data_IF_873976740140
#
_entry.id   IF_873976740140
#
_cell.length_a   1.000
_cell.length_b   1.000
_cell.length_c   1.000
_cell.angle_alpha   90.00
_cell.angle_beta   90.00
_cell.angle_gamma   90.00
#
_symmetry.space_group_name_H-M   'P 1'
#
loop_
_entity.id
_entity.type
_entity.pdbx_description
1 polymer ?
#
# COMPACT_ATOMS: atom_id res chain seq x y z
N UNK A 1 10.60 -30.03 -32.99
CA UNK A 1 10.11 -30.13 -31.80
C UNK A 1 10.54 -28.33 -31.02
N UNK A 2 9.56 -27.59 -31.75
CA UNK A 2 10.17 -26.36 -30.69
C UNK A 2 9.68 -26.33 -29.71
N UNK A 3 11.08 -25.78 -28.61
CA UNK A 3 10.73 -25.75 -27.20
C UNK A 3 9.65 -24.42 -26.99
N UNK A 4 8.31 -25.05 -26.29
CA UNK A 4 7.59 -24.29 -25.96
C UNK A 4 8.11 -22.73 -25.04
N UNK A 5 7.80 -21.66 -25.53
CA UNK A 5 8.47 -20.51 -25.29
C UNK A 5 8.00 -19.80 -23.86
N UNK A 6 9.58 -19.69 -23.09
CA UNK A 6 8.95 -18.94 -21.52
C UNK A 6 8.26 -17.83 -22.10
N UNK A 7 7.37 -17.48 -21.32
CA UNK A 7 6.64 -16.05 -21.98
C UNK A 7 7.01 -15.82 -20.10
N UNK A 8 7.40 -14.49 -19.95
CA UNK A 8 8.25 -13.80 -19.60
C UNK A 8 7.15 -12.67 -19.24
N UNK A 9 6.61 -11.86 -18.08
CA UNK A 9 5.58 -11.45 -17.53
C UNK A 9 5.66 -10.41 -16.46
N UNK A 10 6.29 -9.00 -16.48
CA UNK A 10 6.07 -7.80 -15.43
C UNK A 10 4.77 -7.40 -15.35
N UNK A 11 4.25 -7.39 -14.45
CA UNK A 11 2.73 -6.57 -13.79
C UNK A 11 3.10 -5.44 -12.86
N UNK A 12 2.87 -4.30 -13.40
CA UNK A 12 2.40 -3.46 -12.66
C UNK A 12 1.51 -3.14 -12.23
N UNK A 13 0.52 -3.07 -11.34
CA UNK A 13 -0.80 -1.93 -10.78
C UNK A 13 -0.24 -1.33 -10.10
N UNK A 14 -1.46 0.05 -9.93
CA UNK A 14 -1.52 1.00 -9.23
C UNK A 14 -2.97 1.25 -8.41
N UNK A 15 -3.00 1.23 -7.43
CA UNK A 15 -4.33 1.41 -6.63
C UNK A 15 -5.04 -0.04 -6.65
N UNK A 16 -4.71 -1.38 -7.03
CA UNK A 16 -5.50 -2.62 -7.50
C UNK A 16 -6.35 -2.81 -6.29
N UNK A 17 -7.63 -2.93 -6.41
CA UNK A 17 -8.17 -3.55 -5.54
C UNK A 17 -7.97 -4.77 -5.34
N UNK A 18 -8.32 -5.62 -4.03
CA UNK A 18 -8.06 -7.41 -4.05
C UNK A 18 -9.11 -7.78 -4.91
N UNK A 19 -8.43 -8.73 -5.96
CA UNK A 19 -9.54 -9.93 -6.45
C UNK A 19 -9.54 -10.94 -6.85
N UNK A 20 -9.21 -11.94 -5.87
CA UNK A 20 -9.33 -13.00 -5.27
C UNK A 20 -9.14 -13.22 -4.07
N UNK A 21 -9.26 -14.86 -3.90
CA UNK A 21 -9.50 -15.39 -2.65
C UNK A 21 -7.91 -15.86 -2.63
N UNK A 22 -7.14 -16.57 -1.03
CA UNK A 22 -5.94 -16.92 -0.67
C UNK A 22 -5.53 -17.86 -1.60
N UNK A 23 -6.32 -18.93 -2.44
CA UNK A 23 -5.87 -19.93 -3.27
C UNK A 23 -5.80 -19.09 -4.70
N UNK A 24 -6.50 -18.29 -5.12
CA UNK A 24 -6.26 -17.00 -6.36
C UNK A 24 -4.65 -16.55 -6.37
N UNK A 25 -4.77 -16.05 -4.84
CA UNK A 25 -3.13 -15.13 -4.98
C UNK A 25 -2.22 -15.62 -4.89
N UNK A 26 -2.04 -16.77 -4.30
CA UNK A 26 -1.15 -18.22 -4.30
C UNK A 26 -0.61 -18.80 -5.88
N UNK A 27 -2.25 -18.91 -6.29
CA UNK A 27 -1.71 -19.52 -7.84
C UNK A 27 -1.05 -18.43 -8.79
N UNK A 28 -1.11 -17.39 -8.50
CA UNK A 28 -1.20 -15.63 -8.95
C UNK A 28 0.67 -15.77 -8.86
N UNK A 29 0.89 -15.52 -7.85
CA UNK A 29 2.04 -15.62 -7.22
C UNK A 29 3.50 -16.56 -7.54
N UNK A 30 3.31 -17.47 -7.87
CA UNK A 30 3.60 -18.46 -8.18
C UNK A 30 4.18 -18.65 -10.11
N UNK A 31 3.08 -17.83 -10.53
CA UNK A 31 2.97 -17.64 -11.90
C UNK A 31 3.40 -16.54 -12.30
N UNK A 32 3.39 -15.59 -11.73
CA UNK A 32 3.76 -14.10 -12.25
C UNK A 32 4.26 -13.64 -11.38
N UNK A 33 5.92 -14.00 -11.48
CA UNK A 33 6.98 -13.47 -10.47
C UNK A 33 7.55 -12.12 -9.99
N UNK A 34 7.48 -11.80 -11.45
CA UNK A 34 7.73 -10.11 -11.32
C UNK A 34 6.55 -9.14 -11.38
N UNK A 35 5.61 -9.19 -10.33
CA UNK A 35 5.05 -8.51 -10.04
C UNK A 35 5.22 -7.36 -9.12
N UNK A 36 4.56 -6.21 -9.24
CA UNK A 36 4.65 -4.68 -8.37
C UNK A 36 3.22 -4.39 -8.54
N UNK A 37 3.17 -4.03 -6.99
CA UNK A 37 2.09 -3.36 -6.66
C UNK A 37 2.18 -2.33 -5.46
N UNK A 38 1.48 -0.80 -6.81
CA UNK A 38 1.87 0.47 -5.90
C UNK A 38 0.39 1.09 -4.84
N UNK A 39 1.16 1.10 -4.26
CA UNK A 39 -0.46 1.61 -3.29
C UNK A 39 0.04 3.18 -2.40
N UNK A 40 -0.89 3.91 -2.77
CA UNK A 40 -0.93 5.20 -2.53
C UNK A 40 -1.37 5.27 -1.10
N UNK A 41 -0.82 5.45 0.36
CA UNK A 41 -1.59 5.79 1.43
C UNK A 41 -2.95 6.18 1.54
N UNK A 42 -3.68 7.43 0.69
CA UNK A 42 -4.25 7.70 0.42
C UNK A 42 -5.64 7.35 -0.43
N UNK A 43 -4.75 6.52 -1.11
CA UNK A 43 -5.92 5.50 -2.04
C UNK A 43 -6.72 3.89 -1.28
N UNK A 44 -7.96 4.40 -0.83
CA UNK A 44 -8.91 3.36 -0.69
C UNK A 44 -9.54 2.31 -1.11
N UNK A 45 -9.09 1.98 -2.63
CA UNK A 45 -9.26 1.44 -3.55
C UNK A 45 -8.46 -0.30 -3.33
N UNK A 46 -6.98 -0.07 -3.05
CA UNK A 46 -6.25 -1.13 -2.34
C UNK A 46 -6.95 -1.56 -1.35
N UNK A 47 -7.66 -1.51 -0.54
CA UNK A 47 -8.25 -1.58 0.69
C UNK A 47 -9.71 -2.47 0.64
N UNK A 48 -9.94 -2.73 -0.46
CA UNK A 48 -11.67 -3.31 -0.90
C UNK A 48 -11.28 -4.28 -1.90
N UNK A 49 -12.35 -5.66 -1.82
CA UNK A 49 -13.15 -5.88 -0.93
C UNK A 49 -12.49 -6.48 0.37
N UNK A 50 -12.70 -5.94 1.54
CA UNK A 50 -12.38 -6.39 3.40
C UNK A 50 -12.77 -7.49 3.61
N UNK A 51 -14.16 -7.91 3.59
CA UNK A 51 -15.16 -9.09 3.81
C UNK A 51 -14.90 -9.72 2.82
N UNK A 52 -15.05 -11.25 3.37
CA UNK A 52 -15.94 -12.20 2.00
C UNK A 52 -14.34 -13.36 1.37
N UNK A 53 -13.14 -13.42 2.61
CA UNK A 53 -11.84 -14.36 1.93
C UNK A 53 -11.18 -13.84 0.91
N UNK A 54 -10.84 -12.23 0.58
CA UNK A 54 -10.62 -11.55 -0.56
C UNK A 54 -8.67 -11.68 -0.15
N UNK A 55 -7.96 -11.83 -1.19
CA UNK A 55 -6.55 -11.40 -0.20
C UNK A 55 -5.93 -10.72 -1.16
N UNK A 56 -4.82 -10.11 -1.55
CA UNK A 56 -3.88 -9.18 -2.18
C UNK A 56 -2.91 -10.05 -2.86
N UNK A 57 -2.89 -10.27 -4.32
CA UNK A 57 -1.35 -10.64 -4.97
C UNK A 57 0.48 -9.23 -4.87
N UNK A 58 0.88 -9.92 -5.11
CA UNK A 58 2.19 -9.80 -4.63
C UNK A 58 2.45 -9.07 -3.69
N UNK A 59 3.83 -8.60 -3.09
CA UNK A 59 3.92 -7.67 -2.14
C UNK A 59 3.87 -6.04 -2.23
N UNK A 60 3.04 -5.03 -1.30
CA UNK A 60 2.81 -3.65 -1.66
C UNK A 60 3.83 -2.83 -1.69
N UNK A 61 4.08 -1.87 -2.56
CA UNK A 61 5.15 -0.77 -2.33
C UNK A 61 4.28 0.72 -1.89
N UNK A 62 4.40 0.91 -0.95
CA UNK A 62 3.80 2.42 -0.31
C UNK A 62 4.50 3.47 -0.78
N UNK A 63 3.81 4.39 -1.32
CA UNK A 63 3.83 5.44 -1.16
C UNK A 63 3.29 6.73 -0.58
N UNK A 64 4.14 7.44 0.30
CA UNK A 64 3.62 7.98 1.23
C UNK A 64 4.29 9.32 1.30
N UNK A 65 3.80 10.34 1.33
CA UNK A 65 4.37 11.66 0.99
C UNK A 65 4.99 12.42 2.35
N UNK A 66 6.05 12.16 2.90
CA UNK A 66 6.12 12.53 4.05
C UNK A 66 8.13 11.91 4.58
N UNK A 67 8.41 12.68 5.64
CA UNK A 67 9.99 12.03 5.72
C UNK A 67 10.29 10.92 5.35
N UNK A 68 11.34 9.91 5.14
CA UNK A 68 11.85 8.92 4.96
C UNK A 68 12.17 8.07 6.21
N UNK A 69 11.99 8.74 7.47
CA UNK A 69 12.09 8.43 8.46
C UNK A 69 11.87 6.88 9.60
N UNK A 70 10.07 7.33 8.31
CA UNK A 70 9.12 6.16 8.77
C UNK A 70 8.99 5.28 8.23
N UNK A 71 10.00 4.74 7.45
CA UNK A 71 9.94 3.72 6.10
C UNK A 71 10.13 2.21 6.79
N UNK A 72 10.52 2.25 7.83
CA UNK A 72 10.99 0.90 8.46
C UNK A 72 10.56 0.68 9.95
N UNK A 73 9.32 1.81 10.15
CA UNK A 73 8.76 1.92 11.29
C UNK A 73 7.41 2.19 11.62
N UNK A 74 7.17 2.15 10.51
CA UNK A 74 5.55 3.16 10.43
C UNK A 74 4.46 1.71 10.05
N UNK A 75 4.40 0.55 10.99
CA UNK A 75 3.29 0.18 11.19
C UNK A 75 1.97 0.76 12.10
N UNK A 76 3.03 2.10 13.03
CA UNK A 76 2.39 3.02 14.07
C UNK A 76 2.86 4.20 13.67
N UNK A 77 2.02 5.29 13.26
CA UNK A 77 1.60 6.78 13.65
C UNK A 77 2.73 7.26 12.36
N UNK A 78 1.76 8.31 11.56
CA UNK A 78 2.19 9.42 10.94
C UNK A 78 0.85 10.44 11.10
N UNK A 79 1.17 11.65 11.00
CA UNK A 79 0.52 12.55 11.86
C UNK A 79 -0.99 12.70 11.32
N UNK A 80 -1.15 12.69 10.72
CA UNK A 80 -2.78 13.06 9.69
C UNK A 80 -3.69 12.24 9.71
N UNK A 81 -3.34 11.33 10.87
CA UNK A 81 -4.77 10.53 11.64
C UNK A 81 -5.21 9.23 10.69
N UNK A 82 -4.43 8.92 9.39
CA UNK A 82 -4.63 7.79 9.12
C UNK A 82 -3.78 6.36 9.41
N UNK A 83 -4.41 5.83 10.10
CA UNK A 83 -3.67 4.56 10.54
C UNK A 83 -4.03 3.92 9.11
N UNK A 84 -2.63 2.97 8.76
CA UNK A 84 -2.54 2.37 7.54
C UNK A 84 -3.22 1.06 7.56
N UNK A 85 -3.61 0.79 6.34
CA UNK A 85 -4.69 -0.37 6.50
C UNK A 85 -4.38 -1.90 6.76
N UNK A 86 -3.76 -1.70 7.93
CA UNK A 86 -2.99 -3.03 8.68
C UNK A 86 -4.21 -4.15 8.63
N UNK A 87 -5.16 -4.01 9.18
CA UNK A 87 -6.51 -4.66 8.59
C UNK A 87 -6.64 -5.53 7.19
N UNK A 88 -6.35 -4.37 6.22
CA UNK A 88 -6.69 -4.87 4.67
C UNK A 88 -5.48 -6.12 4.33
N UNK A 89 -4.66 -6.09 4.72
CA UNK A 89 -3.46 -7.29 5.04
C UNK A 89 -3.56 -8.24 5.02
N UNK A 90 -4.38 -8.34 6.61
CA UNK A 90 -4.96 -9.16 7.34
C UNK A 90 -5.52 -10.58 6.86
N UNK A 91 -5.08 -11.36 6.69
CA UNK A 91 -5.81 -12.97 6.49
C UNK A 91 -7.12 -12.90 6.91
N UNK A 92 -8.50 -13.04 6.15
CA UNK A 92 -9.61 -13.10 6.39
C UNK A 92 -10.23 -13.94 7.66
N UNK A 93 -9.27 -14.85 7.85
CA UNK A 93 -9.70 -16.01 8.65
C UNK A 93 -9.03 -15.41 10.60
N UNK A 94 -8.27 -14.23 10.28
CA UNK A 94 -7.72 -13.78 11.65
C UNK A 94 -8.84 -12.50 11.66
N UNK A 95 -9.25 -11.70 10.94
CA UNK A 95 -10.24 -10.53 10.56
C UNK A 95 -12.20 -11.55 11.35
N UNK A 96 -12.36 -12.47 10.92
CA UNK A 96 -13.46 -13.35 11.52
C UNK A 96 -13.00 -13.64 13.00
N UNK A 97 -12.33 -14.26 13.37
CA UNK A 97 -11.53 -14.64 14.71
C UNK A 97 -11.37 -13.53 15.72
N UNK A 98 -10.46 -12.67 15.63
CA UNK A 98 -11.10 -11.43 16.22
C UNK A 98 -12.50 -10.96 16.31
N UNK A 99 -13.12 -10.59 15.29
CA UNK A 99 -14.46 -10.74 15.46
C UNK A 99 -15.48 -11.17 15.90
N UNK A 100 -15.01 -12.67 16.45
CA UNK A 100 -15.72 -13.50 17.11
C UNK A 100 -15.63 -13.45 18.88
N UNK A 101 -14.32 -13.01 18.95
CA UNK A 101 -13.79 -12.44 19.84
C UNK A 101 -14.55 -11.29 20.64
N UNK A 102 -14.94 -10.99 19.82
CA UNK A 102 -15.75 -8.89 19.98
C UNK A 102 -14.75 -8.65 21.12
N UNK A 103 -13.41 -7.94 20.47
CA UNK A 103 -12.91 -7.28 20.77
C UNK A 103 -13.42 -5.81 19.72
N UNK A 104 -13.73 -4.72 20.91
CA UNK A 104 -14.19 -3.75 20.71
C UNK A 104 -13.35 -2.61 19.97
N UNK A 105 -12.33 -2.46 19.73
CA UNK A 105 -11.45 -1.83 19.52
C UNK A 105 -11.27 -2.00 17.87
N UNK A 106 -11.31 -3.82 17.73
CA UNK A 106 -11.41 -3.82 16.11
C UNK A 106 -12.80 -3.64 15.68
N UNK A 107 -13.54 -4.01 16.17
CA UNK A 107 -15.00 -3.65 15.49
C UNK A 107 -15.21 -1.77 15.42
N UNK A 108 -14.18 -0.89 16.19
CA UNK A 108 -14.62 0.15 16.09
C UNK A 108 -14.02 0.38 14.76
N UNK A 109 -12.80 -0.13 15.19
CA UNK A 109 -11.29 0.68 13.76
C UNK A 109 -12.32 0.12 12.41
N UNK A 110 -12.73 -1.50 12.22
CA UNK A 110 -13.50 -1.60 11.03
C UNK A 110 -14.83 -0.57 10.93
N UNK A 111 -15.38 -0.50 11.68
CA UNK A 111 -16.67 0.91 11.38
C UNK A 111 -15.98 2.25 11.25
N UNK A 112 -14.83 2.86 11.49
CA UNK A 112 -14.70 3.85 11.27
C UNK A 112 -14.18 3.90 9.88
N UNK A 113 -13.27 2.87 9.60
CA UNK A 113 -12.99 2.68 8.00
C UNK A 113 -14.11 2.61 6.90
N UNK A 114 -15.18 1.97 7.12
CA UNK A 114 -16.05 1.80 6.39
C UNK A 114 -17.22 3.26 6.35
N UNK A 115 -16.77 3.86 7.12
CA UNK A 115 -17.67 5.54 7.83
C UNK A 115 -16.35 6.34 6.86
N UNK A 116 -14.95 6.07 6.77
CA UNK A 116 -14.18 6.71 6.16
C UNK A 116 -14.20 6.69 4.55
N UNK A 117 -14.52 5.46 3.88
CA UNK A 117 -14.82 4.96 2.58
C UNK A 117 -15.99 5.71 2.25
N UNK A 118 -17.18 5.28 2.88
CA UNK A 118 -18.41 6.28 2.33
C UNK A 118 -18.43 8.33 2.52
N UNK A 119 -17.47 8.66 3.46
CA UNK A 119 -17.39 9.64 3.36
C UNK A 119 -16.46 9.85 1.68
N UNK A 120 -15.73 9.43 1.99
CA UNK A 120 -14.01 9.59 0.82
C UNK A 120 -15.05 9.55 -0.82
N UNK A 121 -15.89 8.86 -1.06
CA UNK A 121 -16.66 8.15 -2.02
C UNK A 121 -17.78 9.05 -2.08
N UNK A 122 -18.21 10.14 -1.00
CA UNK A 122 -19.66 11.40 -0.99
C UNK A 122 -18.55 12.69 -1.39
N UNK A 123 -17.17 12.38 -0.72
CA UNK A 123 -16.97 14.00 -1.09
C UNK A 123 -16.23 13.73 -2.15
N UNK A 124 -15.54 12.55 -3.10
CA UNK A 124 -14.67 12.73 -4.24
C UNK A 124 -13.58 12.25 -4.17
N UNK A 125 -13.19 12.48 -3.09
CA UNK A 125 -11.69 12.24 -2.55
C UNK A 125 -11.30 10.65 -2.39
N UNK A 126 -12.03 9.81 -2.68
CA UNK A 126 -11.67 8.51 -2.97
C UNK A 126 -11.35 8.01 -4.70
N UNK A 127 -11.82 8.85 -5.19
CA UNK A 127 -12.03 8.48 -7.12
C UNK A 127 -10.40 9.72 -7.44
N UNK A 128 -10.95 10.91 -6.83
CA UNK A 128 -9.22 11.88 -6.86
C UNK A 128 -8.10 11.05 -6.38
N UNK A 129 -8.45 10.41 -5.05
CA UNK A 129 -6.54 9.27 -4.70
C UNK A 129 -6.08 8.75 -4.82
N UNK A 130 -7.19 7.53 -5.95
CA UNK A 130 -6.63 6.85 -7.01
C UNK A 130 -6.75 7.01 -8.12
N UNK A 131 -6.74 7.70 -8.56
CA UNK A 131 -5.74 8.49 -10.37
C UNK A 131 -4.77 8.85 -10.40
N UNK A 132 -4.33 8.53 -11.19
CA UNK A 132 -2.68 8.50 -11.55
C UNK A 132 -2.26 9.59 -11.81
N UNK A 133 -2.85 10.79 -11.45
CA UNK A 133 -2.28 12.06 -10.84
C UNK A 133 -1.75 12.39 -9.68
N UNK A 134 -2.76 11.64 -8.59
CA UNK A 134 -2.06 11.58 -7.08
C UNK A 134 -0.98 10.76 -6.77
N UNK A 135 -1.21 9.83 -7.94
CA UNK A 135 0.58 8.52 -7.67
C UNK A 135 1.76 9.43 -8.30
N UNK A 136 1.37 9.98 -9.09
CA UNK A 136 2.58 10.79 -10.38
C UNK A 136 3.00 12.01 -9.13
N UNK A 137 1.86 12.61 -8.28
CA UNK A 137 2.63 13.76 -7.36
C UNK A 137 2.98 13.24 -6.21
N UNK A 138 2.86 11.96 -5.30
CA UNK A 138 3.37 11.52 -4.82
C UNK A 138 4.71 10.23 -4.86
N UNK A 139 4.99 10.27 -6.14
CA UNK A 139 5.99 9.94 -6.52
C UNK A 139 7.17 10.53 -7.04
N UNK A 140 6.53 12.02 -7.49
CA UNK A 140 7.67 13.18 -7.93
C UNK A 140 8.35 14.15 -6.38
N UNK A 141 7.14 13.87 -4.88
CA UNK A 141 7.67 14.32 -3.65
C UNK A 141 8.99 13.27 -3.48
N UNK A 142 8.38 11.98 -3.85
CA UNK A 142 9.18 10.95 -3.01
C UNK A 142 10.69 10.99 -3.61
N UNK A 143 10.36 11.08 -4.92
CA UNK A 143 12.06 11.28 -5.99
C UNK A 143 12.30 12.84 -5.27
N UNK A 144 11.94 13.88 -5.03
CA UNK A 144 12.72 14.95 -5.17
C UNK A 144 12.82 15.10 -3.64
N UNK A 145 12.21 14.38 -2.48
CA UNK A 145 13.01 14.19 -1.27
C UNK A 145 14.09 13.58 -1.18
N UNK A 146 14.25 12.37 -2.10
CA UNK A 146 15.46 11.79 -1.60
C UNK A 146 16.82 12.07 -2.62
N UNK A 147 16.58 12.90 -4.08
CA UNK A 147 17.80 14.07 -4.43
C UNK A 147 18.38 14.78 -3.48
N UNK A 148 17.00 15.39 -2.50
CA UNK A 148 17.53 16.55 -1.54
C UNK A 148 18.18 15.86 -0.17
N UNK A 149 18.21 14.68 0.13
CA UNK A 149 18.09 14.24 1.61
C UNK A 149 19.68 13.62 0.64
N UNK A 150 20.37 12.72 -0.78
CA UNK A 150 21.17 12.64 -1.05
C UNK A 150 22.27 13.80 -1.11
N UNK A 151 21.74 14.96 -1.82
CA UNK A 151 22.91 16.39 -1.63
C UNK A 151 23.15 16.69 -0.63
N UNK A 152 22.45 16.40 0.54
CA UNK A 152 22.73 17.08 1.95
C UNK A 152 23.55 15.95 2.42
N UNK A 153 23.73 15.26 2.14
CA UNK A 153 24.73 13.57 2.65
C UNK A 153 25.71 14.15 2.28
N UNK A 154 25.93 14.03 0.98
CA UNK A 154 27.24 14.67 0.09
C UNK A 154 28.21 15.99 0.48
N UNK A 155 27.15 16.67 0.75
CA UNK A 155 27.43 18.19 1.75
C UNK A 155 28.08 17.81 2.83
N UNK A 156 27.28 17.37 3.59
CA UNK A 156 27.87 16.98 5.23
C UNK A 156 29.07 16.30 4.57
N UNK A 157 29.62 14.90 4.25
CA UNK A 157 31.08 14.17 3.79
C UNK A 157 32.26 15.19 3.17
N UNK A 158 31.62 16.08 2.92
CA UNK A 158 32.97 16.88 2.12
C UNK A 158 32.86 17.86 3.25
N UNK A 159 32.36 18.26 4.28
CA UNK A 159 32.94 19.50 5.44
C UNK A 159 33.48 18.66 6.56
N UNK A 160 32.69 17.33 6.91
CA UNK A 160 33.90 15.98 7.67
C UNK A 160 35.42 15.95 7.27
N UNK A 161 35.78 16.35 5.58
CA UNK A 161 37.21 15.73 5.32
C UNK A 161 37.75 17.45 4.77
N UNK A 162 37.49 18.60 5.36
CA UNK A 162 37.80 19.72 5.40
C UNK A 162 38.30 20.60 6.78
N UNK A 163 38.39 19.76 7.82
CA UNK A 163 38.97 20.05 9.21
C UNK A 163 39.99 19.02 9.76
#
# INVERSE_FOLDING_TARGET
MAKCGAIYVTMYNFGSPRVGNKKFAEAYNEKVKDSWRIVNHRDIIPTVPRLMGYCHVAQPVYLAAGDLKDSLANVELLEDGYQGDIIGEATPDVIVNEFMKGEREFIDKILQTEINIFLSIRDGSALMQHMEDFYYITLLEKVRSNYRVMNNSNANEADAFSA
#
